data_IF_470294538813
#
_entry.id   IF_470294538813
#
_cell.length_a   1.000
_cell.length_b   1.000
_cell.length_c   1.000
_cell.angle_alpha   90.00
_cell.angle_beta   90.00
_cell.angle_gamma   90.00
#
_symmetry.space_group_name_H-M   'P 1'
#
loop_
_entity.id
_entity.type
_entity.pdbx_description
1 polymer ?
#
# COMPACT_ATOMS: atom_id res chain seq x y z
N UNK A 1 -4.80 2.13 30.72
CA UNK A 1 -4.27 0.33 31.10
C UNK A 1 -5.27 -0.75 31.75
N UNK A 2 -6.65 -0.27 31.30
CA UNK A 2 -7.76 -1.48 32.33
C UNK A 2 -8.11 -2.01 31.17
N UNK A 3 -8.88 -1.39 30.10
CA UNK A 3 -9.56 -2.00 28.71
C UNK A 3 -8.80 -3.43 28.14
N UNK A 4 -7.75 -3.19 27.71
CA UNK A 4 -6.61 -4.30 26.99
C UNK A 4 -6.51 -5.36 27.89
N UNK A 5 -5.89 -4.83 29.31
CA UNK A 5 -5.45 -5.75 30.25
C UNK A 5 -7.21 -7.02 30.61
N UNK A 6 -8.80 -6.06 30.89
CA UNK A 6 -9.69 -7.10 30.95
C UNK A 6 -9.81 -7.69 29.90
N UNK A 7 -9.83 -7.47 28.27
CA UNK A 7 -10.04 -8.35 27.08
C UNK A 7 -8.67 -9.59 27.18
N UNK A 8 -8.10 -9.35 27.45
CA UNK A 8 -6.88 -10.46 27.66
C UNK A 8 -7.46 -11.06 28.60
N UNK A 9 -7.42 -10.92 29.79
CA UNK A 9 -7.82 -11.41 31.09
C UNK A 9 -8.63 -12.62 30.70
N UNK A 10 -9.47 -11.98 29.72
CA UNK A 10 -11.14 -13.19 29.43
C UNK A 10 -10.59 -13.93 28.09
N UNK A 11 -9.80 -13.73 27.40
CA UNK A 11 -8.96 -14.67 26.40
C UNK A 11 -8.52 -15.58 27.30
N UNK A 12 -7.12 -15.39 28.65
CA UNK A 12 -7.15 -16.56 29.24
C UNK A 12 -8.26 -17.15 29.98
N UNK A 13 -9.40 -17.07 30.20
CA UNK A 13 -9.93 -17.88 30.69
C UNK A 13 -10.43 -19.16 29.88
N UNK A 14 -10.42 -19.22 28.31
CA UNK A 14 -10.70 -20.20 27.82
C UNK A 14 -9.66 -21.11 27.19
N UNK A 15 -8.64 -21.76 27.87
CA UNK A 15 -7.65 -22.28 28.12
C UNK A 15 -7.77 -23.54 26.49
N UNK A 16 -8.78 -24.18 26.19
CA UNK A 16 -9.02 -24.77 24.72
C UNK A 16 -9.08 -23.72 23.35
N UNK A 17 -8.94 -22.06 23.50
CA UNK A 17 -9.04 -21.61 22.43
C UNK A 17 -7.28 -21.27 22.26
N UNK A 18 -6.39 -20.57 23.19
CA UNK A 18 -4.92 -21.02 23.05
C UNK A 18 -4.14 -21.99 21.78
N UNK A 19 -4.62 -23.16 22.57
CA UNK A 19 -3.98 -24.13 21.51
C UNK A 19 -4.57 -24.49 20.05
N UNK A 20 -5.55 -23.90 20.24
CA UNK A 20 -6.12 -24.07 18.88
C UNK A 20 -5.69 -22.74 17.99
N UNK A 21 -5.43 -21.40 18.65
CA UNK A 21 -4.74 -20.07 18.07
C UNK A 21 -3.43 -20.38 17.63
N UNK A 22 -2.61 -20.91 18.40
CA UNK A 22 -1.53 -21.23 18.14
C UNK A 22 -1.50 -22.32 16.78
N UNK A 23 -2.32 -23.73 17.18
CA UNK A 23 -2.43 -24.27 15.43
C UNK A 23 -2.36 -23.47 14.57
N UNK A 24 -3.40 -22.50 14.38
CA UNK A 24 -3.93 -21.95 13.18
C UNK A 24 -2.96 -20.34 13.09
N UNK A 25 -1.73 -20.21 13.88
CA UNK A 25 -1.33 -19.26 13.32
C UNK A 25 -0.38 -19.38 12.38
N UNK A 26 -0.27 -18.76 11.03
CA UNK A 26 0.35 -18.57 10.02
C UNK A 26 1.63 -18.45 10.15
N UNK A 27 2.50 -19.59 9.70
CA UNK A 27 3.89 -19.11 9.49
C UNK A 27 4.32 -17.71 8.76
N UNK A 28 5.47 -17.34 9.44
CA UNK A 28 6.16 -16.11 9.08
C UNK A 28 6.71 -16.53 7.55
N UNK A 29 6.69 -15.06 6.53
CA UNK A 29 6.82 -15.24 5.44
C UNK A 29 8.36 -16.06 4.80
N UNK A 30 9.43 -16.09 6.12
CA UNK A 30 10.82 -16.73 5.31
C UNK A 30 10.42 -18.27 5.81
N UNK A 31 9.64 -18.29 6.60
CA UNK A 31 9.26 -19.77 7.33
C UNK A 31 8.27 -20.83 6.22
N UNK A 32 7.21 -19.96 5.41
CA UNK A 32 6.44 -20.64 4.78
C UNK A 32 6.79 -21.05 3.28
N UNK A 33 6.70 -22.78 3.73
CA UNK A 33 7.21 -23.48 1.91
C UNK A 33 6.46 -23.03 0.99
N UNK A 34 4.89 -22.45 1.02
CA UNK A 34 4.41 -21.96 0.42
C UNK A 34 5.34 -21.11 -0.52
N UNK A 35 5.79 -19.86 -0.23
CA UNK A 35 6.31 -19.16 -1.12
C UNK A 35 7.71 -19.26 -1.50
N UNK A 36 8.53 -20.34 -1.41
CA UNK A 36 9.59 -21.15 -2.09
C UNK A 36 9.14 -21.52 -3.37
N UNK A 37 10.29 -20.50 -4.21
CA UNK A 37 9.70 -20.29 -6.03
C UNK A 37 9.99 -21.40 -6.13
N UNK A 38 9.60 -22.07 -7.43
CA UNK A 38 10.55 -22.74 -8.40
C UNK A 38 12.23 -22.19 -8.33
N UNK A 39 12.78 -23.43 -8.71
CA UNK A 39 14.29 -23.29 -9.28
C UNK A 39 14.68 -22.58 -10.54
N UNK A 40 13.91 -22.31 -11.57
CA UNK A 40 13.54 -21.76 -12.51
C UNK A 40 12.64 -20.96 -12.98
N UNK A 41 13.10 -19.75 -12.49
CA UNK A 41 11.67 -18.88 -12.94
C UNK A 41 11.57 -17.97 -14.32
N UNK A 42 12.92 -18.26 -15.09
CA UNK A 42 12.94 -18.03 -16.34
C UNK A 42 11.66 -18.35 -17.25
N UNK A 43 11.16 -19.79 -17.40
CA UNK A 43 10.52 -20.33 -17.97
C UNK A 43 8.91 -19.76 -17.39
N UNK A 44 8.64 -18.69 -16.69
CA UNK A 44 7.28 -18.25 -16.56
C UNK A 44 7.48 -16.98 -17.33
N UNK A 45 6.26 -16.66 -17.85
CA UNK A 45 5.32 -15.15 -17.85
C UNK A 45 5.20 -14.12 -16.82
N UNK A 46 5.70 -12.73 -16.72
CA UNK A 46 5.00 -12.29 -16.13
C UNK A 46 3.91 -12.20 -15.57
N UNK A 47 3.36 -11.77 -14.22
CA UNK A 47 1.82 -12.70 -13.80
C UNK A 47 1.88 -14.34 -13.87
N UNK A 48 2.49 -14.95 -14.28
CA UNK A 48 2.29 -16.49 -14.40
C UNK A 48 1.81 -16.91 -12.75
N UNK A 49 0.94 -18.00 -12.35
CA UNK A 49 0.64 -18.33 -11.61
C UNK A 49 1.61 -19.41 -11.07
N UNK A 50 2.27 -19.36 -10.46
CA UNK A 50 3.39 -20.69 -9.43
C UNK A 50 2.64 -21.34 -8.54
N UNK A 51 1.66 -20.82 -7.72
CA UNK A 51 0.89 -21.65 -6.79
C UNK A 51 -0.03 -20.85 -6.06
N UNK A 52 -1.25 -21.52 -6.11
CA UNK A 52 -2.36 -20.67 -5.17
C UNK A 52 -2.88 -21.54 -3.77
N UNK A 53 -3.48 -21.07 -2.76
CA UNK A 53 -4.14 -21.58 -1.65
C UNK A 53 -5.43 -20.47 -1.54
N UNK A 54 -6.15 -20.90 -0.62
CA UNK A 54 -7.23 -20.39 -0.18
C UNK A 54 -6.67 -19.95 1.31
N UNK A 55 -6.87 -18.83 2.01
CA UNK A 55 -6.95 -18.58 3.10
C UNK A 55 -8.08 -18.12 4.32
N UNK A 56 -7.86 -17.60 5.57
CA UNK A 56 -8.46 -16.90 5.96
C UNK A 56 -8.20 -15.50 6.41
N UNK A 57 -9.00 -14.43 6.55
CA UNK A 57 -8.44 -13.37 6.56
C UNK A 57 -9.30 -13.14 8.48
N UNK A 58 -8.00 -12.13 9.09
CA UNK A 58 -9.08 -11.78 10.64
C UNK A 58 -8.40 -10.15 10.50
N UNK A 59 -8.92 -9.32 11.13
CA UNK A 59 -9.11 -8.20 11.90
C UNK A 59 -8.02 -8.21 12.60
N UNK A 60 -6.74 -8.12 12.62
CA UNK A 60 -5.43 -7.44 13.48
C UNK A 60 -5.29 -9.12 14.21
N UNK A 61 -5.63 -10.53 12.88
CA UNK A 61 -5.46 -11.60 13.20
C UNK A 61 -6.26 -12.13 14.10
N UNK A 62 -7.33 -11.46 14.88
CA UNK A 62 -7.87 -11.87 15.58
C UNK A 62 -9.49 -11.93 15.36
N UNK A 63 -10.21 -11.23 14.24
CA UNK A 63 -11.30 -11.15 14.22
C UNK A 63 -11.82 -11.99 13.03
N UNK A 64 -12.02 -12.89 13.10
CA UNK A 64 -12.60 -13.68 11.27
C UNK A 64 -13.60 -12.85 10.45
N UNK A 65 -12.70 -12.38 9.52
CA UNK A 65 -13.75 -11.85 8.47
C UNK A 65 -14.06 -13.08 7.31
N UNK A 66 -15.61 -12.64 7.22
CA UNK A 66 -16.10 -13.33 6.45
C UNK A 66 -16.27 -12.70 4.69
N UNK A 67 -15.17 -13.27 4.45
CA UNK A 67 -14.95 -13.07 3.17
C UNK A 67 -14.33 -14.09 2.24
N UNK A 68 -14.05 -14.35 0.70
CA UNK A 68 -13.25 -14.95 0.14
C UNK A 68 -12.29 -14.89 -0.16
N UNK A 69 -11.13 -15.49 0.05
CA UNK A 69 -9.31 -15.08 0.25
C UNK A 69 -8.92 -16.03 -0.29
N UNK A 70 -7.65 -15.91 -1.22
CA UNK A 70 -6.55 -16.56 -1.55
C UNK A 70 -5.82 -15.78 -1.43
N UNK A 71 -4.53 -16.48 -1.80
CA UNK A 71 -3.05 -16.12 -2.07
C UNK A 71 -2.29 -16.55 -3.33
N UNK A 72 -2.11 -16.03 -4.26
CA UNK A 72 -1.53 -16.06 -5.27
C UNK A 72 -0.11 -15.85 -5.20
N UNK A 73 0.94 -16.90 -5.14
CA UNK A 73 2.32 -16.73 -5.65
C UNK A 73 2.70 -17.03 -6.95
N UNK A 74 3.45 -16.02 -8.09
CA UNK A 74 3.34 -15.44 -9.12
C UNK A 74 4.67 -15.32 -9.49
N UNK A 75 4.88 -15.26 -10.95
CA UNK A 75 6.41 -14.55 -11.20
C UNK A 75 6.26 -13.37 -11.21
N UNK A 76 7.17 -12.39 -10.61
CA UNK A 76 7.26 -10.89 -10.88
C UNK A 76 8.79 -10.80 -11.56
N UNK A 77 9.23 -9.34 -11.70
CA UNK A 77 10.36 -8.66 -11.69
C UNK A 77 11.14 -7.80 -10.91
N UNK A 78 12.11 -7.81 -10.46
CA UNK A 78 12.81 -7.05 -9.50
C UNK A 78 12.86 -6.03 -10.66
N UNK A 79 14.10 -4.73 -9.54
CA UNK A 79 14.16 -3.74 -10.22
C UNK A 79 15.32 -3.76 -11.29
N UNK A 80 16.22 -4.66 -11.44
CA UNK A 80 17.11 -5.01 -12.39
C UNK A 80 17.00 -5.38 -13.75
N UNK A 81 15.15 -6.28 -13.44
CA UNK A 81 14.91 -6.63 -14.64
C UNK A 81 14.73 -8.31 -14.49
N UNK A 82 15.85 -9.12 -13.01
CA UNK A 82 15.35 -10.40 -12.89
C UNK A 82 14.06 -10.90 -12.53
N UNK A 83 14.18 -12.52 -12.93
CA UNK A 83 12.84 -12.96 -12.66
C UNK A 83 12.64 -13.22 -11.27
N UNK A 84 12.33 -12.90 -10.59
CA UNK A 84 11.82 -13.15 -8.83
C UNK A 84 9.93 -13.75 -8.58
N UNK A 85 9.65 -14.30 -7.59
CA UNK A 85 8.65 -14.80 -7.14
C UNK A 85 7.97 -13.66 -6.39
N UNK A 86 6.92 -13.05 -6.56
CA UNK A 86 5.97 -11.84 -5.68
C UNK A 86 4.62 -12.84 -5.30
N UNK A 87 3.81 -12.22 -4.30
CA UNK A 87 2.91 -12.59 -3.72
C UNK A 87 1.77 -12.23 -3.62
N UNK A 88 0.54 -11.75 -4.07
CA UNK A 88 -0.97 -11.52 -3.62
C UNK A 88 -1.68 -11.98 -2.95
N UNK A 89 -2.36 -11.07 -1.91
CA UNK A 89 -3.92 -11.35 -1.46
C UNK A 89 -4.73 -11.36 -2.33
N UNK A 90 -6.11 -12.08 -2.72
CA UNK A 90 -6.98 -11.50 -3.94
C UNK A 90 -7.99 -12.32 -2.99
N UNK A 91 -9.45 -11.02 -2.94
CA UNK A 91 -10.50 -11.26 -2.27
C UNK A 91 -11.41 -11.26 -2.97
N UNK A 92 -12.91 -11.68 -2.71
CA UNK A 92 -13.74 -11.30 -2.98
C UNK A 92 -15.05 -11.03 -1.87
N UNK A 93 -16.36 -10.31 -2.18
CA UNK A 93 -17.36 -10.58 -1.09
C UNK A 93 -17.73 -11.30 -0.37
N UNK A 94 -18.35 -11.76 0.50
CA UNK A 94 -18.71 -12.68 1.52
C UNK A 94 -20.37 -13.19 0.31
N UNK A 95 -20.27 -14.66 -0.05
CA UNK A 95 -21.46 -15.10 -0.77
C UNK A 95 -21.65 -14.25 -2.66
N UNK A 96 -20.14 -14.18 -2.76
CA UNK A 96 -19.97 -13.45 -4.23
C UNK A 96 -20.21 -14.39 -5.23
N UNK A 97 -21.17 -14.14 -6.16
CA UNK A 97 -21.59 -14.70 -7.37
C UNK A 97 -20.29 -15.14 -8.51
N UNK A 98 -20.02 -15.73 -9.01
CA UNK A 98 -18.91 -15.86 -9.59
C UNK A 98 -19.50 -15.80 -11.29
N UNK A 99 -20.95 -15.78 -11.88
CA UNK A 99 -21.62 -15.09 -12.98
C UNK A 99 -21.61 -14.15 -13.17
N UNK A 100 -21.38 -12.93 -12.25
CA UNK A 100 -21.97 -11.37 -11.85
C UNK A 100 -20.13 -10.69 -12.22
N UNK A 101 -20.15 -10.13 -13.32
CA UNK A 101 -18.98 -9.28 -13.49
C UNK A 101 -18.43 -8.48 -12.66
N UNK A 102 -17.34 -8.22 -12.35
CA UNK A 102 -16.77 -7.23 -10.93
C UNK A 102 -15.39 -6.24 -11.55
N UNK A 103 -15.19 -5.42 -11.06
CA UNK A 103 -14.03 -4.69 -11.32
C UNK A 103 -12.68 -5.09 -10.35
N UNK A 104 -11.72 -5.24 -10.60
CA UNK A 104 -10.37 -5.28 -9.53
C UNK A 104 -10.32 -4.30 -8.99
N UNK A 105 -9.83 -4.15 -7.29
CA UNK A 105 -9.23 -3.14 -7.21
C UNK A 105 -7.61 -3.42 -6.65
N UNK A 106 -6.85 -2.90 -7.51
CA UNK A 106 -5.53 -2.75 -6.78
C UNK A 106 -4.96 -1.70 -6.01
N UNK A 107 -5.28 -2.36 -4.92
CA UNK A 107 -5.08 -2.09 -3.44
C UNK A 107 -3.59 -2.05 -3.24
N UNK A 108 -2.46 -0.36 -3.08
CA UNK A 108 -1.25 -0.35 -2.47
C UNK A 108 -1.17 -0.28 -1.30
N UNK A 109 -1.10 -1.28 0.00
CA UNK A 109 -0.73 -0.97 1.20
C UNK A 109 0.33 -0.17 1.55
N UNK A 110 -0.23 0.76 2.24
CA UNK A 110 1.57 1.10 3.08
C UNK A 110 1.84 -0.04 3.85
N UNK A 111 2.89 -0.27 3.27
CA UNK A 111 3.69 -1.84 4.34
C UNK A 111 5.23 -0.59 5.08
N UNK A 112 5.32 0.13 4.60
CA UNK A 112 6.67 0.69 5.12
C UNK A 112 7.66 0.13 5.80
N UNK A 113 7.72 -1.84 5.71
CA UNK A 113 8.91 -2.08 6.40
C UNK A 113 9.76 -2.93 6.34
N UNK A 114 10.63 -2.97 6.81
CA UNK A 114 11.45 -4.34 6.35
C UNK A 114 11.15 -5.92 7.15
N UNK A 115 10.24 -5.48 8.02
CA UNK A 115 9.59 -6.69 8.88
C UNK A 115 8.89 -7.31 8.00
N UNK A 116 9.01 -8.69 8.01
CA UNK A 116 8.05 -9.64 7.15
C UNK A 116 6.66 -9.56 7.32
N UNK A 117 6.57 -9.84 8.99
CA UNK A 117 5.33 -9.85 9.35
C UNK A 117 4.68 -8.63 9.10
N UNK A 118 4.66 -7.29 8.50
CA UNK A 118 4.07 -6.24 7.74
C UNK A 118 3.67 -7.19 6.61
N UNK A 119 4.28 -7.79 5.78
CA UNK A 119 3.96 -8.18 4.65
C UNK A 119 2.19 -8.07 4.28
N UNK A 120 1.24 -7.53 3.60
CA UNK A 120 -0.20 -7.72 3.54
C UNK A 120 -0.67 -9.66 3.41
N UNK A 121 0.68 -10.71 2.73
CA UNK A 121 0.30 -11.77 3.18
C UNK A 121 0.25 -12.80 4.10
N UNK A 122 0.90 -11.95 5.12
CA UNK A 122 1.20 -12.39 6.51
C UNK A 122 -0.01 -11.72 7.19
N UNK A 123 -0.12 -10.33 7.55
CA UNK A 123 -0.42 -9.39 8.73
C UNK A 123 -1.94 -9.49 8.25
N UNK A 124 -2.60 -9.78 7.15
CA UNK A 124 -4.15 -9.78 6.84
C UNK A 124 -4.58 -11.02 7.29
N UNK A 125 -4.11 -12.61 7.86
CA UNK A 125 -4.18 -13.19 8.03
C UNK A 125 -4.97 -13.37 9.59
N UNK A 126 -5.82 -14.74 9.20
CA UNK A 126 -6.41 -15.23 10.70
C UNK A 126 -5.13 -15.87 11.62
N UNK A 127 -5.19 -15.15 12.71
CA UNK A 127 -3.62 -15.72 13.72
C UNK A 127 -2.79 -14.89 13.16
N UNK A 128 -2.43 -14.30 12.82
CA UNK A 128 -1.12 -13.08 12.15
C UNK A 128 -1.24 -12.32 13.44
N UNK A 129 -0.12 -12.10 13.53
CA UNK A 129 0.48 -10.96 14.75
C UNK A 129 1.86 -10.28 14.30
N UNK A 130 0.74 -8.82 14.07
CA UNK A 130 1.92 -8.03 13.51
C UNK A 130 1.40 -6.77 13.91
N UNK A 131 1.94 -6.77 15.05
CA UNK A 131 1.37 -4.80 16.42
C UNK A 131 1.96 -4.10 15.67
N UNK A 132 1.43 -3.43 14.73
CA UNK A 132 2.00 -1.75 14.57
C UNK A 132 2.23 -1.93 13.05
N UNK A 133 2.02 -3.36 12.27
CA UNK A 133 1.41 -2.63 11.05
C UNK A 133 0.66 -1.84 10.82
N UNK A 134 0.99 -1.01 9.56
CA UNK A 134 -0.40 -0.23 9.10
C UNK A 134 -0.92 -0.95 7.96
N UNK A 135 -0.78 -2.17 7.29
CA UNK A 135 -1.66 -3.10 6.49
C UNK A 135 -2.90 -3.59 7.17
N UNK A 136 -2.65 -3.56 8.71
CA UNK A 136 -3.91 -4.34 9.47
C UNK A 136 -5.27 -3.11 9.67
N UNK A 137 -4.56 -1.96 9.99
CA UNK A 137 -5.00 -0.83 9.45
C UNK A 137 -6.17 -0.39 8.57
N UNK A 138 -5.51 -0.56 7.92
CA UNK A 138 -6.08 -0.10 6.01
C UNK A 138 -7.17 -1.36 5.73
N UNK A 139 -7.12 -2.28 6.63
CA UNK A 139 -8.47 -3.56 5.92
C UNK A 139 -9.94 -2.95 6.42
N UNK A 140 -9.55 -1.63 6.92
CA UNK A 140 -11.31 -0.71 6.69
C UNK A 140 -11.95 -0.49 5.61
N UNK A 141 -10.73 -0.09 4.67
CA UNK A 141 -10.50 1.05 3.75
C UNK A 141 -11.06 -0.60 2.79
N UNK A 142 -10.24 -1.67 2.59
CA UNK A 142 -10.94 -2.54 1.94
C UNK A 142 -11.98 -2.89 1.70
N UNK A 143 -12.60 -3.64 3.05
CA UNK A 143 -13.28 -3.40 3.54
C UNK A 143 -15.16 -2.49 2.62
N UNK A 144 -14.19 -1.42 2.56
CA UNK A 144 -15.19 -0.66 1.88
C UNK A 144 -15.68 -0.84 0.39
N UNK A 145 -14.49 -1.24 -0.89
CA UNK A 145 -14.56 -1.79 -1.93
C UNK A 145 -15.05 -3.01 -2.19
N UNK A 146 -15.00 -3.88 -1.12
CA UNK A 146 -15.89 -5.28 -0.81
C UNK A 146 -17.08 -5.23 -0.73
N UNK A 147 -17.35 -4.07 -0.13
CA UNK A 147 -19.01 -3.87 -0.05
C UNK A 147 -19.35 -3.13 -1.06
N UNK A 148 -18.88 -2.91 -2.10
CA UNK A 148 -19.36 -2.50 -3.67
C UNK A 148 -19.23 -3.76 -4.26
N UNK A 149 -18.74 -4.38 -3.96
CA UNK A 149 -19.21 -5.75 -4.94
C UNK A 149 -17.70 -5.55 -5.69
N UNK A 150 -16.94 -5.31 -5.13
CA UNK A 150 -15.24 -5.07 -5.84
C UNK A 150 -14.63 -6.76 -5.84
N UNK A 151 -14.18 -7.34 -6.63
CA UNK A 151 -12.44 -7.97 -6.29
C UNK A 151 -11.66 -6.94 -5.53
N UNK A 152 -10.79 -7.55 -4.89
CA UNK A 152 -9.51 -6.99 -4.52
C UNK A 152 -8.48 -7.50 -4.48
N UNK A 153 -7.14 -7.01 -5.01
CA UNK A 153 -5.85 -7.52 -5.27
C UNK A 153 -4.52 -6.70 -3.82
N UNK A 154 -4.14 -7.12 -3.59
CA UNK A 154 -3.07 -6.73 -1.99
C UNK A 154 -2.01 -7.23 -2.42
N UNK A 155 -0.65 -6.67 -3.14
CA UNK A 155 0.38 -7.27 -3.41
C UNK A 155 1.22 -6.76 -2.63
N UNK A 156 2.44 -7.85 -2.10
CA UNK A 156 3.30 -7.89 -1.45
C UNK A 156 4.51 -6.91 -1.90
N UNK A 157 3.89 -5.48 -2.66
CA UNK A 157 4.98 -4.85 -3.20
C UNK A 157 6.22 -4.60 -2.73
N UNK A 158 6.56 -4.18 -1.66
CA UNK A 158 7.84 -4.78 -1.17
C UNK A 158 8.88 -5.74 -1.37
N UNK A 159 7.98 -6.68 -1.85
CA UNK A 159 8.86 -8.13 -2.11
C UNK A 159 8.95 -8.77 -1.17
N UNK A 160 9.66 -9.94 -1.05
CA UNK A 160 10.60 -10.65 -0.16
C UNK A 160 11.47 -10.74 1.22
N UNK A 161 11.95 -9.47 0.41
CA UNK A 161 12.78 -8.32 1.57
C UNK A 161 11.94 -7.37 2.19
N UNK A 162 11.04 -6.96 2.08
CA UNK A 162 10.69 -5.85 2.50
C UNK A 162 11.34 -4.63 1.91
N UNK A 163 11.56 -4.52 0.74
CA UNK A 163 12.17 -3.21 -0.34
C UNK A 163 11.55 -1.95 -0.08
N UNK A 164 11.28 -1.22 1.43
CA UNK A 164 10.68 0.03 0.95
C UNK A 164 11.68 1.13 0.70
N UNK A 165 10.64 1.60 -0.53
CA UNK A 165 10.76 2.88 -1.16
C UNK A 165 11.91 2.20 -2.26
N UNK A 166 12.27 1.07 -2.54
CA UNK A 166 12.32 1.12 -3.62
C UNK A 166 12.17 1.22 -5.19
N UNK A 167 12.38 1.75 -6.11
CA UNK A 167 11.97 1.95 -7.47
C UNK A 167 11.40 0.89 -8.38
N UNK A 168 10.19 1.64 -8.70
CA UNK A 168 10.08 0.70 -9.97
C UNK A 168 9.60 -0.86 -9.76
N UNK A 169 10.29 -1.74 -8.99
CA UNK A 169 9.97 -2.76 -8.87
C UNK A 169 8.22 -3.07 -7.74
N UNK A 170 8.17 -2.10 -6.95
CA UNK A 170 7.02 -1.71 -6.31
C UNK A 170 5.51 -2.05 -7.55
N UNK A 171 6.00 -1.17 -8.60
CA UNK A 171 4.88 -1.17 -9.67
C UNK A 171 5.05 -2.56 -10.81
N UNK A 172 6.03 -3.22 -10.74
CA UNK A 172 6.28 -4.86 -11.86
C UNK A 172 5.38 -5.60 -10.58
N UNK A 173 5.97 -5.99 -9.25
CA UNK A 173 4.92 -6.87 -8.76
C UNK A 173 3.45 -6.31 -8.46
N UNK A 174 3.19 -5.46 -8.16
CA UNK A 174 1.42 -5.18 -8.50
C UNK A 174 1.21 -5.48 -9.78
N UNK A 175 1.68 -4.70 -10.92
CA UNK A 175 1.24 -5.53 -12.19
C UNK A 175 1.13 -6.69 -12.59
N UNK A 176 1.90 -7.30 -12.10
CA UNK A 176 2.12 -9.00 -12.23
C UNK A 176 1.25 -9.69 -11.00
N UNK A 177 0.87 -9.19 -10.11
CA UNK A 177 -0.67 -9.26 -9.32
C UNK A 177 -1.88 -8.94 -10.08
N UNK A 178 -2.13 -8.21 -10.55
CA UNK A 178 -2.99 -7.66 -11.53
C UNK A 178 -3.11 -9.24 -12.57
N UNK A 179 -1.77 -9.04 -13.43
CA UNK A 179 -2.06 -10.37 -14.30
C UNK A 179 -2.29 -11.53 -13.54
N UNK A 180 -1.67 -11.71 -12.63
CA UNK A 180 -1.90 -13.07 -11.72
C UNK A 180 -3.88 -13.14 -10.73
N UNK A 181 -4.08 -11.79 -10.90
CA UNK A 181 -5.32 -12.06 -10.18
C UNK A 181 -6.22 -11.97 -11.66
N UNK A 182 -6.31 -11.69 -12.71
CA UNK A 182 -7.14 -11.73 -13.58
C UNK A 182 -7.09 -13.03 -14.20
N UNK A 183 -5.82 -13.58 -14.19
CA UNK A 183 -5.78 -15.48 -14.62
C UNK A 183 -6.59 -16.25 -13.74
N UNK A 184 -7.07 -15.66 -12.77
CA UNK A 184 -7.22 -16.72 -11.59
C UNK A 184 -8.57 -17.06 -11.49
N UNK A 185 -9.06 -18.27 -11.92
CA UNK A 185 -10.37 -18.39 -12.72
C UNK A 185 -11.49 -18.03 -10.87
N UNK A 186 -11.40 -18.53 -9.88
CA UNK A 186 -11.94 -18.70 -8.72
C UNK A 186 -12.43 -17.12 -8.67
N UNK A 187 -11.91 -15.88 -8.88
CA UNK A 187 -12.43 -14.50 -9.26
C UNK A 187 -13.50 -14.34 -10.01
N UNK A 188 -13.63 -15.25 -11.00
CA UNK A 188 -14.14 -14.41 -12.13
C UNK A 188 -13.98 -13.15 -13.04
N UNK A 189 -13.03 -12.97 -13.22
CA UNK A 189 -12.08 -11.73 -14.08
C UNK A 189 -11.73 -12.19 -15.25
N UNK A 190 -11.87 -11.55 -15.94
CA UNK A 190 -11.11 -11.36 -17.45
C UNK A 190 -10.00 -10.44 -17.91
N UNK A 191 -9.15 -10.56 -19.09
CA UNK A 191 -8.40 -9.71 -19.50
C UNK A 191 -8.86 -8.54 -19.40
N UNK A 192 -10.42 -8.00 -19.92
CA UNK A 192 -10.68 -6.66 -20.06
C UNK A 192 -11.48 -6.15 -19.01
N UNK A 193 -11.61 -6.99 -17.90
CA UNK A 193 -11.69 -6.48 -16.04
C UNK A 193 -11.18 -5.32 -16.10
N UNK A 194 -12.08 -3.89 -15.96
CA UNK A 194 -11.43 -2.82 -15.76
C UNK A 194 -10.44 -2.94 -14.23
N UNK A 195 -9.81 -2.05 -14.19
CA UNK A 195 -8.65 -2.14 -12.49
C UNK A 195 -8.25 -0.72 -11.96
N UNK A 196 -8.90 -0.38 -11.11
CA UNK A 196 -8.85 0.72 -10.20
C UNK A 196 -7.54 0.37 -9.02
N UNK A 197 -7.11 1.50 -9.10
CA UNK A 197 -6.09 1.78 -8.49
C UNK A 197 -5.91 2.41 -7.35
N UNK A 198 -5.91 2.35 -5.64
CA UNK A 198 -6.26 2.92 -4.85
C UNK A 198 -4.26 2.88 -3.75
N UNK A 199 -3.67 3.84 -3.25
CA UNK A 199 -2.79 3.76 -2.27
C UNK A 199 -2.87 4.86 -1.77
N UNK A 200 -2.37 5.08 -0.70
CA UNK A 200 -2.20 6.01 0.30
C UNK A 200 -0.55 6.53 1.18
N UNK A 201 0.16 7.53 1.36
CA UNK A 201 1.06 7.44 1.70
C UNK A 201 2.68 6.89 0.94
N UNK A 202 3.09 5.41 1.60
CA UNK A 202 4.12 4.53 0.91
C UNK A 202 2.98 3.80 -0.07
N UNK A 203 1.73 3.39 0.48
CA UNK A 203 1.28 2.88 -0.40
C UNK A 203 0.65 3.69 -1.85
N UNK A 204 0.57 5.00 -1.73
CA UNK A 204 0.46 6.00 -2.56
C UNK A 204 2.08 5.94 -3.83
N UNK A 205 3.18 6.25 -3.08
CA UNK A 205 4.30 5.46 -3.70
C UNK A 205 4.53 4.48 -4.24
N UNK A 206 4.11 3.06 -3.81
CA UNK A 206 3.71 2.00 -4.95
C UNK A 206 2.92 1.69 -5.85
N UNK A 207 1.45 2.81 -5.52
CA UNK A 207 0.77 3.10 -6.56
C UNK A 207 1.12 3.92 -8.29
N UNK A 208 2.17 4.81 -6.91
CA UNK A 208 2.54 5.60 -8.30
C UNK A 208 3.57 5.05 -9.25
N UNK A 209 4.51 4.39 -8.80
CA UNK A 209 5.31 3.22 -9.84
C UNK A 209 4.16 2.50 -10.40
N UNK A 210 3.36 1.84 -9.72
CA UNK A 210 2.35 1.17 -10.71
C UNK A 210 2.16 1.57 -11.90
N UNK A 211 1.45 2.99 -11.77
CA UNK A 211 0.66 3.65 -13.03
C UNK A 211 1.77 3.95 -13.94
N UNK A 212 3.11 4.34 -12.96
CA UNK A 212 4.29 4.71 -13.84
C UNK A 212 5.04 3.75 -15.12
N UNK A 213 4.97 2.59 -14.36
CA UNK A 213 5.11 1.18 -15.06
C UNK A 213 4.30 0.65 -16.01
N UNK A 214 3.33 0.81 -16.16
CA UNK A 214 1.66 0.41 -16.56
C UNK A 214 2.08 0.91 -18.06
N UNK A 215 2.63 1.48 -18.69
CA UNK A 215 2.67 2.09 -19.93
C UNK A 215 3.75 1.24 -20.85
N UNK A 216 4.51 1.16 -20.00
CA UNK A 216 6.06 0.18 -20.23
C UNK A 216 5.93 -0.88 -20.54
N UNK A 217 5.71 -1.30 -19.10
CA UNK A 217 5.41 -3.10 -18.30
C UNK A 217 4.45 -3.74 -18.95
N UNK A 218 3.19 -3.07 -18.32
CA UNK A 218 1.83 -3.94 -18.69
C UNK A 218 1.01 -3.41 -19.66
N UNK A 219 1.30 -2.24 -20.53
CA UNK A 219 0.63 -1.93 -21.92
C UNK A 219 -0.72 -2.57 -22.19
N UNK A 220 -1.35 -3.71 -21.77
CA UNK A 220 -2.15 -4.67 -22.36
C UNK A 220 -3.22 -4.63 -20.78
N UNK A 221 -3.14 -4.20 -19.58
CA UNK A 221 -3.87 -3.92 -18.77
C UNK A 221 -4.77 -2.39 -18.66
N UNK A 222 -6.13 -2.73 -18.71
CA UNK A 222 -7.19 -1.43 -18.64
C UNK A 222 -7.35 -1.10 -17.11
N UNK A 223 -6.32 0.01 -17.10
CA UNK A 223 -6.07 0.74 -16.00
C UNK A 223 -6.98 1.90 -16.05
N UNK A 224 -8.60 1.81 -15.14
CA UNK A 224 -9.76 2.58 -15.55
C UNK A 224 -9.25 3.56 -15.00
N UNK A 225 -8.07 3.98 -14.01
CA UNK A 225 -7.84 5.06 -12.90
C UNK A 225 -7.39 4.81 -12.02
N UNK A 226 -6.26 5.90 -11.41
CA UNK A 226 -5.59 5.87 -9.89
C UNK A 226 -5.80 6.95 -9.06
N UNK A 227 -6.38 6.38 -7.62
CA UNK A 227 -5.72 7.72 -6.45
C UNK A 227 -5.27 7.13 -5.88
N UNK A 228 -4.03 8.07 -6.08
CA UNK A 228 -3.04 8.60 -4.81
C UNK A 228 -2.73 9.84 -3.87
N UNK A 229 -3.24 9.25 -2.57
CA UNK A 229 -3.00 9.74 -1.65
C UNK A 229 -1.74 10.09 -0.93
N UNK A 230 -1.70 11.59 -0.73
CA UNK A 230 -0.18 11.93 -0.07
C UNK A 230 0.95 11.11 -0.40
N UNK A 231 1.03 10.62 -1.41
CA UNK A 231 2.66 9.70 -1.91
C UNK A 231 3.72 10.23 -1.74
N UNK A 232 4.92 9.47 -1.88
CA UNK A 232 6.06 10.03 -1.02
C UNK A 232 6.67 10.05 -2.87
N UNK A 233 6.61 11.57 -3.22
CA UNK A 233 6.76 11.83 -4.28
C UNK A 233 8.19 12.21 -4.92
N UNK A 234 8.87 12.79 -3.35
CA UNK A 234 10.46 12.94 -3.36
C UNK A 234 10.85 12.08 -2.19
N UNK A 235 11.76 10.93 -2.34
CA UNK A 235 11.87 10.03 -1.10
C UNK A 235 13.05 10.81 -0.28
N UNK A 236 13.44 11.32 -1.21
CA UNK A 236 15.18 12.32 -0.67
C UNK A 236 14.79 13.77 0.22
N UNK A 237 13.58 14.04 -0.18
CA UNK A 237 13.26 15.32 0.57
C UNK A 237 12.20 15.11 2.00
N UNK A 238 11.94 13.85 1.82
CA UNK A 238 10.73 12.88 3.02
C UNK A 238 12.33 12.52 3.74
N UNK A 239 12.78 11.66 3.34
CA UNK A 239 13.80 11.35 4.32
C UNK A 239 14.77 12.73 5.17
N UNK A 240 15.25 13.93 4.51
CA UNK A 240 15.50 15.09 5.23
C UNK A 240 14.54 15.99 6.20
N UNK A 241 13.54 15.60 5.64
CA UNK A 241 12.23 16.42 6.35
C UNK A 241 11.76 15.62 8.00
N UNK A 242 11.82 14.32 7.81
CA UNK A 242 11.63 13.78 8.71
C UNK A 242 13.27 13.16 9.85
N UNK A 243 14.00 13.57 9.11
CA UNK A 243 15.41 13.34 10.10
C UNK A 243 15.72 13.99 11.83
N UNK A 244 15.57 13.17 12.20
CA UNK A 244 15.74 14.30 13.85
C UNK A 244 14.30 14.63 14.36
N UNK A 245 13.18 14.41 13.88
CA UNK A 245 11.31 15.09 13.86
C UNK A 245 10.97 13.71 14.54
N UNK A 246 9.82 13.81 14.95
CA UNK A 246 8.56 12.97 15.32
C UNK A 246 8.26 11.63 14.70
N UNK A 247 8.23 12.11 13.32
CA UNK A 247 8.48 10.47 12.53
C UNK A 247 9.93 10.14 12.12
N UNK A 248 11.08 10.26 12.56
CA UNK A 248 12.09 9.97 12.35
C UNK A 248 12.33 8.45 12.38
N UNK A 249 11.52 7.61 12.19
CA UNK A 249 11.45 6.20 12.28
C UNK A 249 11.04 5.51 11.10
N UNK A 250 10.72 6.34 9.80
CA UNK A 250 10.86 5.87 8.00
C UNK A 250 12.23 6.37 8.07
N UNK A 251 13.18 7.23 8.31
CA UNK A 251 14.34 7.34 7.43
C UNK A 251 14.73 5.56 7.74
N UNK A 252 15.31 5.44 9.06
CA UNK A 252 16.26 4.20 9.02
C UNK A 252 15.62 2.65 8.70
N UNK A 253 13.83 2.79 8.56
CA UNK A 253 13.40 1.79 8.02
C UNK A 253 13.98 1.82 6.02
N UNK A 254 14.06 2.80 5.57
CA UNK A 254 14.39 3.07 4.44
C UNK A 254 15.69 3.05 3.68
N UNK A 255 16.63 3.32 4.80
CA UNK A 255 18.19 2.77 4.91
C UNK A 255 18.25 1.64 4.74
N UNK A 256 17.42 0.73 5.63
CA UNK A 256 17.62 -0.63 5.87
C UNK A 256 17.22 -1.26 5.06
N UNK A 257 16.29 -0.79 4.06
CA UNK A 257 15.72 -1.42 3.03
C UNK A 257 16.53 -1.12 1.34
N UNK A 258 16.95 -0.06 1.59
CA UNK A 258 17.76 0.58 0.03
C UNK A 258 18.87 0.03 -0.04
N UNK A 259 19.37 -0.10 1.20
CA UNK A 259 21.64 -0.68 1.02
C UNK A 259 21.41 -2.09 0.41
N UNK A 260 20.45 -2.66 0.45
CA UNK A 260 20.84 -4.17 -0.13
C UNK A 260 20.45 -3.95 -1.70
N UNK A 261 19.52 -2.52 -2.22
CA UNK A 261 19.58 -2.46 -3.51
C UNK A 261 20.72 -1.56 -4.16
N UNK A 262 21.45 -0.70 -3.62
CA UNK A 262 22.07 -0.01 -3.82
C UNK A 262 23.55 -0.38 -2.45
N UNK A 263 24.25 -0.64 -3.75
CA UNK A 263 25.89 -1.07 -2.96
C UNK A 263 26.62 0.06 -2.51
N UNK A 264 26.61 1.41 -3.54
CA UNK A 264 27.11 2.73 -2.65
C UNK A 264 26.90 3.16 -1.53
N UNK A 265 25.76 2.63 -1.35
CA UNK A 265 24.84 3.13 0.30
C UNK A 265 25.46 2.12 0.97
N UNK A 266 25.70 1.29 0.76
CA UNK A 266 26.10 0.44 1.41
C UNK A 266 27.90 -0.21 2.09
N UNK A 267 28.41 0.22 1.15
CA UNK A 267 29.51 0.86 1.50
C UNK A 267 29.74 2.17 2.65
N UNK A 268 28.88 3.42 2.16
CA UNK A 268 29.40 3.98 2.34
C UNK A 268 28.66 4.38 4.31
N UNK A 269 27.63 3.34 4.80
CA UNK A 269 27.03 2.56 5.50
C UNK A 269 27.97 2.40 6.98
N UNK A 270 28.55 1.36 6.34
CA UNK A 270 29.69 0.04 6.72
C UNK A 270 30.72 1.15 7.22
N UNK A 271 31.07 2.33 6.43
CA UNK A 271 32.56 2.94 6.61
C UNK A 271 32.03 4.05 7.46
N UNK A 272 31.27 4.82 7.46
CA UNK A 272 30.98 5.96 8.58
C UNK A 272 29.45 5.69 9.39
N UNK A 273 29.07 4.42 9.60
CA UNK A 273 28.59 4.36 10.83
C UNK A 273 29.20 3.84 12.06
N UNK A 274 28.75 4.47 13.33
CA UNK A 274 29.22 3.91 14.43
C UNK A 274 28.48 2.83 15.04
N UNK A 275 28.64 2.00 16.10
CA UNK A 275 28.34 0.66 16.41
C UNK A 275 26.91 1.19 17.03
N UNK A 276 26.38 2.26 17.37
CA UNK A 276 25.08 2.68 17.88
C UNK A 276 23.92 3.00 16.55
N UNK A 277 24.23 3.69 15.58
CA UNK A 277 24.16 3.58 14.49
C UNK A 277 23.47 2.19 13.78
N UNK A 278 24.70 1.53 13.65
CA UNK A 278 24.17 -0.19 13.10
C UNK A 278 23.29 -0.52 14.33
N UNK A 279 23.50 -0.33 15.05
CA UNK A 279 22.26 -1.04 16.17
C UNK A 279 20.46 -0.44 15.77
N UNK A 280 20.39 0.77 15.69
CA UNK A 280 19.80 2.14 15.42
C UNK A 280 19.33 1.01 14.21
N UNK A 281 19.87 0.87 12.98
CA UNK A 281 19.42 0.34 11.64
C UNK A 281 18.53 -1.03 11.64
N UNK A 282 19.19 -1.63 12.70
CA UNK A 282 18.81 -3.30 12.93
C UNK A 282 17.52 -3.34 13.98
N UNK A 283 17.33 -2.55 14.90
CA UNK A 283 16.15 -2.15 15.34
C UNK A 283 14.69 -1.64 14.74
N UNK A 284 14.82 -0.77 13.15
CA UNK A 284 14.38 -0.07 12.59
C UNK A 284 14.19 -1.40 11.23
N UNK A 285 14.68 -2.02 11.24
CA UNK A 285 14.82 -3.31 10.35
C UNK A 285 13.71 -4.15 10.36
N UNK A 286 13.49 -4.55 11.97
CA UNK A 286 12.68 -5.59 12.36
C UNK A 286 11.58 -5.16 13.04
N UNK A 287 11.06 -4.12 13.02
CA UNK A 287 10.31 -2.82 13.70
C UNK A 287 9.20 -2.73 12.28
N UNK A 288 7.83 -2.89 12.70
CA UNK A 288 6.89 -2.70 12.00
C UNK A 288 6.44 -0.88 11.92
N UNK A 289 6.12 -0.34 11.19
CA UNK A 289 6.01 0.83 11.09
C UNK A 289 6.08 2.42 12.53
N UNK A 290 4.66 1.44 12.87
CA UNK A 290 4.20 2.39 14.12
C UNK A 290 5.16 2.16 15.44
N UNK A 291 6.37 1.10 15.44
CA UNK A 291 7.05 0.74 16.49
C UNK A 291 7.81 1.08 16.79
N UNK A 292 8.62 1.56 14.93
CA UNK A 292 9.64 2.19 14.81
C UNK A 292 9.13 3.83 15.04
N UNK A 293 8.10 4.42 14.53
CA UNK A 293 7.84 5.67 14.90
C UNK A 293 7.80 6.03 16.20
N UNK A 294 7.59 5.50 16.91
CA UNK A 294 7.94 5.29 18.19
C UNK A 294 9.17 5.15 18.98
N UNK A 295 9.82 4.06 18.77
CA UNK A 295 11.05 4.03 19.49
C UNK A 295 12.09 4.84 18.79
N UNK A 296 11.84 5.28 17.61
CA UNK A 296 12.75 6.56 16.98
C UNK A 296 12.72 7.79 16.96
N UNK A 297 11.73 8.18 17.25
CA UNK A 297 10.84 9.38 17.55
C UNK A 297 12.19 10.50 18.05
N UNK A 298 12.91 11.54 16.92
CA UNK A 298 13.50 12.33 17.02
C UNK A 298 15.09 11.85 17.48
N UNK A 299 15.05 10.41 16.57
CA UNK A 299 16.65 9.85 16.37
C UNK A 299 16.83 11.10 15.03
N UNK A 300 17.83 11.55 15.05
CA UNK A 300 18.98 12.37 13.90
C UNK A 300 19.91 10.73 13.49
N UNK A 301 19.85 10.79 12.30
CA UNK A 301 20.47 9.94 11.69
C UNK A 301 22.22 10.50 11.43
N UNK A 302 22.32 11.75 11.26
CA UNK A 302 23.82 12.13 11.34
C UNK A 302 24.22 12.20 12.90
N UNK A 303 23.55 11.81 13.89
CA UNK A 303 24.43 11.55 15.10
C UNK A 303 24.86 10.59 15.32
N UNK A 304 25.17 9.46 14.56
CA UNK A 304 25.47 8.40 14.24
C UNK A 304 26.40 7.99 12.82
N UNK A 305 26.82 9.16 12.79
CA UNK A 305 27.97 9.37 11.12
C UNK A 305 29.17 9.67 11.96
N UNK A 306 30.42 9.58 11.21
CA UNK A 306 31.67 10.00 11.46
C UNK A 306 31.69 11.18 10.41
N UNK A 307 31.09 11.28 9.44
CA UNK A 307 30.74 12.47 8.94
C UNK A 307 29.52 13.13 8.64
N UNK A 308 29.70 14.67 8.66
CA UNK A 308 28.35 15.20 8.54
C UNK A 308 27.32 14.95 7.64
N UNK A 309 25.81 14.19 8.12
CA UNK A 309 25.03 14.02 6.79
C UNK A 309 24.84 14.43 5.83
N UNK A 310 25.20 16.09 5.37
CA UNK A 310 24.77 17.08 4.74
C UNK A 310 25.85 16.82 3.56
N UNK A 311 26.55 16.25 4.16
CA UNK A 311 28.21 15.85 3.08
C UNK A 311 28.22 14.55 2.44
N UNK A 312 27.85 13.75 3.00
CA UNK A 312 27.17 12.40 2.76
C UNK A 312 25.83 12.20 1.38
N UNK A 313 25.00 13.29 1.90
CA UNK A 313 23.94 13.67 1.00
C UNK A 313 24.29 14.38 -0.28
N UNK A 314 25.20 14.66 -0.58
CA UNK A 314 26.07 15.45 -1.18
C UNK A 314 26.58 14.71 -2.39
N UNK A 315 27.42 13.44 -2.19
CA UNK A 315 28.06 12.76 -2.71
C UNK A 315 27.24 12.35 -4.37
N UNK A 316 27.48 12.35 -5.24
CA UNK A 316 27.59 12.01 -6.64
C UNK A 316 26.46 10.42 -6.65
N UNK A 317 26.78 9.53 -5.82
CA UNK A 317 26.36 7.99 -5.83
C UNK A 317 24.85 8.53 -5.09
N UNK A 318 24.91 9.53 -3.84
CA UNK A 318 23.42 9.23 -3.25
C UNK A 318 22.73 10.38 -3.53
N UNK A 319 23.11 11.51 -4.46
CA UNK A 319 22.13 12.49 -5.42
C UNK A 319 21.74 11.32 -6.46
N UNK A 320 22.50 10.48 -7.12
CA UNK A 320 22.07 9.96 -8.25
C UNK A 320 20.87 8.50 -7.74
N UNK A 321 21.13 7.91 -6.37
CA UNK A 321 19.87 7.02 -6.03
C UNK A 321 18.95 7.55 -5.58
N UNK A 322 18.65 9.20 -5.34
CA UNK A 322 17.31 10.25 -4.46
C UNK A 322 16.73 10.19 -6.00
N UNK A 323 17.62 10.68 -7.10
CA UNK A 323 17.17 11.00 -8.46
C UNK A 323 16.43 9.49 -9.12
N UNK A 324 17.10 8.36 -8.54
CA UNK A 324 15.99 6.94 -8.95
C UNK A 324 15.35 6.93 -8.28
N UNK A 325 15.01 7.27 -7.19
CA UNK A 325 14.13 6.91 -6.14
C UNK A 325 12.61 8.07 -6.74
N UNK A 326 12.67 8.69 -7.04
CA UNK A 326 11.97 10.27 -7.03
C UNK A 326 10.85 9.86 -7.99
N UNK A 327 9.65 9.98 -7.36
CA UNK A 327 8.80 9.53 -8.52
C UNK A 327 8.56 10.86 -10.05
N UNK A 328 7.80 10.32 -11.19
CA UNK A 328 6.91 11.17 -12.04
C UNK A 328 8.09 11.47 -13.14
N UNK A 329 9.51 9.99 -12.99
CA UNK A 329 9.94 10.24 -14.24
C UNK A 329 9.12 9.46 -15.51
N UNK A 330 8.40 8.57 -15.55
CA UNK A 330 7.64 8.29 -16.19
C UNK A 330 5.78 8.61 -16.33
N UNK A 331 5.33 8.23 -17.15
CA UNK A 331 3.57 9.31 -17.37
C UNK A 331 2.88 7.90 -17.28
N UNK A 332 2.10 8.62 -16.14
CA UNK A 332 0.84 7.86 -16.29
C UNK A 332 -0.33 7.96 -17.41
N UNK A 333 -0.59 6.70 -18.02
CA UNK A 333 -1.74 6.67 -19.19
C UNK A 333 -3.05 6.27 -18.68
N UNK A 334 -3.31 6.45 -17.33
CA UNK A 334 -4.71 6.24 -16.89
C UNK A 334 -5.05 8.00 -16.26
N UNK A 335 -6.30 8.15 -15.66
CA UNK A 335 -6.76 9.20 -15.03
C UNK A 335 -6.22 9.31 -13.63
N UNK A 336 -5.62 9.94 -13.47
CA UNK A 336 -4.93 10.14 -11.95
C UNK A 336 -5.89 11.27 -11.21
N UNK A 337 -6.13 10.78 -9.53
CA UNK A 337 -6.71 11.71 -8.98
C UNK A 337 -5.11 11.81 -7.64
N UNK A 338 -4.56 13.05 -7.78
CA UNK A 338 -3.56 13.34 -6.41
C UNK A 338 -4.48 13.82 -4.83
N UNK A 339 -4.39 13.12 -3.98
CA UNK A 339 -5.21 13.66 -2.97
C UNK A 339 -4.12 14.00 -1.59
N UNK A 340 -3.98 15.27 -1.59
CA UNK A 340 -2.92 15.95 -0.43
C UNK A 340 -3.34 16.74 0.89
N UNK A 341 -3.21 16.40 2.08
CA UNK A 341 -3.22 17.69 3.03
C UNK A 341 -1.94 18.62 2.71
N UNK A 342 -2.58 19.87 2.91
CA UNK A 342 -1.91 21.09 2.89
C UNK A 342 -1.24 21.15 4.44
N UNK A 343 -1.24 20.65 5.33
CA UNK A 343 -0.73 20.47 6.49
C UNK A 343 -0.12 19.19 7.06
N UNK A 344 0.41 18.61 6.18
CA UNK A 344 1.24 17.08 5.76
C UNK A 344 2.42 17.46 6.67
N UNK A 345 2.30 16.88 8.02
CA UNK A 345 3.47 17.04 8.81
C UNK A 345 4.73 15.66 7.97
N UNK A 346 4.08 14.49 7.30
CA UNK A 346 5.06 13.72 6.84
C UNK A 346 5.75 13.62 5.51
N UNK A 347 4.48 14.27 4.98
CA UNK A 347 5.23 14.55 3.38
C UNK A 347 4.84 16.16 2.73
N UNK A 348 5.65 16.63 2.45
CA UNK A 348 5.06 18.07 2.21
C UNK A 348 4.29 18.16 1.40
N UNK A 349 3.46 19.20 1.21
CA UNK A 349 2.57 19.82 -0.13
C UNK A 349 3.52 19.92 -1.30
N UNK A 350 4.70 20.51 -1.06
CA UNK A 350 5.53 20.69 -2.47
C UNK A 350 6.30 19.21 -2.87
N UNK A 351 6.37 18.60 -2.29
CA UNK A 351 6.98 17.72 -2.93
C UNK A 351 5.55 16.87 -3.78
N UNK A 352 4.30 17.12 -3.51
CA UNK A 352 3.24 16.52 -4.05
C UNK A 352 3.03 17.64 -5.63
N UNK A 353 3.01 18.63 -5.22
CA UNK A 353 3.12 20.05 -6.37
C UNK A 353 3.77 19.18 -7.62
N UNK A 354 5.24 18.87 -7.17
CA UNK A 354 6.75 19.02 -8.26
C UNK A 354 5.91 17.60 -8.78
N UNK A 355 5.44 16.63 -8.24
CA UNK A 355 5.03 15.37 -8.72
C UNK A 355 3.99 15.38 -9.41
N UNK A 356 3.19 15.89 -9.05
CA UNK A 356 1.90 16.52 -9.94
C UNK A 356 2.77 17.18 -11.16
N UNK A 357 3.27 18.53 -11.31
CA UNK A 357 3.75 19.33 -11.99
C UNK A 357 4.59 18.56 -13.13
N UNK A 358 5.23 17.62 -12.61
CA UNK A 358 6.08 16.52 -13.89
C UNK A 358 5.34 15.45 -14.82
N UNK A 359 4.10 14.86 -13.80
CA UNK A 359 2.95 13.91 -14.72
C UNK A 359 2.33 15.28 -15.34
N UNK A 360 1.59 16.23 -15.32
CA UNK A 360 1.06 16.97 -16.66
C UNK A 360 2.26 17.48 -17.64
N UNK A 361 3.57 18.00 -17.39
CA UNK A 361 4.46 17.99 -18.17
C UNK A 361 4.43 17.11 -19.19
N UNK A 362 4.60 15.71 -18.72
CA UNK A 362 4.51 14.27 -19.78
C UNK A 362 3.16 14.12 -19.94
N UNK A 363 2.10 15.29 -19.97
CA UNK A 363 0.52 15.06 -20.71
C UNK A 363 -0.15 14.01 -20.23
N UNK A 364 -0.22 13.63 -18.68
CA UNK A 364 -0.93 12.39 -17.76
C UNK A 364 -2.14 13.78 -17.49
N UNK A 365 -3.48 13.02 -17.30
CA UNK A 365 -4.69 13.68 -16.71
C UNK A 365 -4.50 13.71 -14.91
N UNK A 366 -4.37 14.56 -14.47
CA UNK A 366 -4.16 14.67 -13.28
C UNK A 366 -5.29 15.77 -12.84
N UNK A 367 -6.33 15.40 -11.82
CA UNK A 367 -7.19 15.66 -10.75
C UNK A 367 -6.12 15.89 -9.44
N UNK A 368 -6.06 17.33 -9.50
CA UNK A 368 -5.22 17.67 -8.14
C UNK A 368 -6.17 18.14 -7.15
N UNK A 369 -6.75 17.61 -5.86
CA UNK A 369 -7.17 18.16 -4.72
C UNK A 369 -6.25 18.27 -3.89
N UNK A 370 -6.12 19.81 -2.84
CA UNK A 370 -5.68 19.91 -1.28
C UNK A 370 -6.98 20.13 -0.59
N UNK A 371 -6.24 19.41 0.71
CA UNK A 371 -7.42 19.41 1.82
C UNK A 371 -6.56 20.10 2.96
N UNK A 372 -7.30 21.53 3.46
CA UNK A 372 -6.75 22.07 4.23
C UNK A 372 -6.82 21.78 6.01
N UNK A 373 -7.88 21.20 6.24
CA UNK A 373 -8.52 20.74 7.64
C UNK A 373 -7.35 19.46 8.26
N UNK A 374 -7.38 19.17 7.11
CA UNK A 374 -6.84 17.30 7.63
C UNK A 374 -5.48 17.39 7.60
N UNK A 375 -4.68 16.28 8.61
CA UNK A 375 -3.37 16.23 8.48
C UNK A 375 -3.12 14.94 7.69
N UNK A 376 -1.78 13.93 7.76
CA UNK A 376 -1.34 12.94 7.14
C UNK A 376 -2.31 12.13 7.63
N UNK A 377 -2.30 11.55 8.61
CA UNK A 377 -3.18 10.56 9.38
C UNK A 377 -4.69 10.68 9.03
N UNK A 378 -5.63 11.58 8.95
CA UNK A 378 -6.67 11.79 9.30
C UNK A 378 -7.67 11.95 7.70
N UNK A 379 -6.55 12.27 6.84
CA UNK A 379 -6.92 12.36 5.56
C UNK A 379 -7.06 11.17 4.88
N UNK A 380 -6.83 9.95 5.34
CA UNK A 380 -7.29 8.64 4.79
C UNK A 380 -8.01 8.15 4.79
N UNK A 381 -8.63 7.74 6.10
CA UNK A 381 -10.34 8.28 6.26
C UNK A 381 -11.21 8.76 5.65
N UNK A 382 -11.09 10.27 6.28
CA UNK A 382 -11.96 11.04 5.48
C UNK A 382 -12.09 11.48 4.06
N UNK A 383 -10.98 10.95 3.20
CA UNK A 383 -11.18 11.13 2.03
C UNK A 383 -11.52 9.57 1.19
N UNK A 384 -11.47 8.87 1.97
CA UNK A 384 -12.07 7.19 1.78
C UNK A 384 -13.68 7.15 0.45
N UNK A 385 -14.41 7.72 1.02
CA UNK A 385 -15.82 7.64 0.28
C UNK A 385 -15.44 8.65 -0.89
N UNK A 386 -14.54 9.71 -1.04
CA UNK A 386 -14.43 10.07 -2.60
C UNK A 386 -13.66 9.62 -3.36
N UNK A 387 -12.65 9.02 -2.46
CA UNK A 387 -12.08 8.22 -3.41
C UNK A 387 -12.85 6.87 -4.35
N UNK A 388 -13.62 6.29 -3.44
CA UNK A 388 -13.91 4.95 -3.44
C UNK A 388 -15.47 5.48 -4.87
N UNK A 389 -16.00 6.64 -4.51
CA UNK A 389 -16.79 6.96 -5.91
C UNK A 389 -16.09 7.69 -6.92
N UNK A 390 -14.43 8.32 -6.76
CA UNK A 390 -14.25 9.07 -8.09
C UNK A 390 -13.80 7.42 -8.82
N UNK A 391 -13.28 6.47 -8.52
CA UNK A 391 -12.43 4.98 -8.89
C UNK A 391 -13.97 4.27 -9.40
N UNK A 392 -15.36 4.36 -8.52
CA UNK A 392 -16.32 3.99 -9.78
C UNK A 392 -16.84 4.36 -10.20
N UNK A 393 -17.06 6.18 -11.25
CA UNK A 393 -16.83 6.67 -11.94
C UNK A 393 -16.04 6.56 -13.04
N UNK A 394 -14.28 5.99 -13.27
CA UNK A 394 -13.77 5.72 -13.76
C UNK A 394 -13.99 4.32 -14.39
N UNK A 395 -14.44 3.15 -13.36
CA UNK A 395 -14.60 1.78 -13.59
C UNK A 395 -15.81 1.64 -14.04
N UNK A 396 -16.98 3.25 -14.45
CA UNK A 396 -18.18 2.81 -15.40
C UNK A 396 -17.92 3.57 -16.24
N UNK A 397 -16.63 3.72 -16.37
CA UNK A 397 -16.70 4.91 -17.72
C UNK A 397 -17.08 6.02 -18.13
N UNK A 398 -17.23 6.81 -16.98
CA UNK A 398 -18.12 8.43 -17.26
C UNK A 398 -16.60 9.15 -17.51
N UNK A 399 -17.21 10.22 -17.87
CA UNK A 399 -16.47 10.86 -18.20
C UNK A 399 -15.00 11.59 -17.51
N UNK A 400 -13.91 11.66 -18.12
CA UNK A 400 -12.66 12.41 -17.11
C UNK A 400 -13.11 13.43 -16.96
N UNK A 401 -12.77 14.10 -15.39
CA UNK A 401 -12.24 15.25 -15.40
C UNK A 401 -11.44 15.87 -16.17
N UNK A 402 -11.57 17.40 -16.74
CA UNK A 402 -10.25 18.19 -17.33
C UNK A 402 -8.94 18.27 -15.70
N UNK A 403 -7.81 17.95 -16.60
CA UNK A 403 -6.88 18.28 -15.28
C UNK A 403 -6.57 19.59 -14.24
N UNK A 404 -7.06 19.23 -13.27
CA UNK A 404 -7.31 20.35 -12.39
C UNK A 404 -6.80 20.22 -11.13
N UNK A 405 -6.46 21.82 -10.15
CA UNK A 405 -6.11 21.64 -8.85
C UNK A 405 -6.99 22.55 -8.12
N UNK A 406 -7.52 21.97 -7.07
CA UNK A 406 -8.52 22.69 -6.17
C UNK A 406 -7.94 21.92 -4.48
N UNK A 407 -8.17 23.72 -4.06
CA UNK A 407 -7.78 23.42 -2.47
C UNK A 407 -9.35 23.22 -1.92
N UNK A 408 -9.72 22.70 -1.17
CA UNK A 408 -10.88 22.68 -0.47
C UNK A 408 -10.72 22.80 0.89
N UNK A 409 -11.47 23.25 1.81
CA UNK A 409 -11.29 23.78 3.30
C UNK A 409 -11.34 22.05 3.98
N UNK A 410 -12.27 21.34 3.87
CA UNK A 410 -12.56 19.91 3.89
C UNK A 410 -12.68 19.04 2.44
N UNK A 411 -12.51 17.81 2.24
CA UNK A 411 -12.72 16.84 1.61
C UNK A 411 -14.36 16.23 2.19
N UNK A 412 -14.95 16.51 3.03
CA UNK A 412 -15.79 16.42 3.89
C UNK A 412 -17.01 16.97 3.79
N UNK A 413 -16.97 18.30 2.79
CA UNK A 413 -17.82 19.28 2.92
C UNK A 413 -18.62 19.13 2.01
N UNK A 414 -18.16 18.10 1.06
CA UNK A 414 -19.50 17.83 0.47
C UNK A 414 -20.41 16.76 0.91
N UNK A 415 -22.10 17.31 0.61
CA UNK A 415 -23.28 16.32 0.54
C UNK A 415 -23.26 14.81 0.85
N UNK A 416 -22.37 14.63 -0.22
CA UNK A 416 -21.91 13.33 -0.96
C UNK A 416 -20.87 12.61 0.07
N UNK A 417 -20.05 12.93 0.75
CA UNK A 417 -19.14 12.55 1.66
C UNK A 417 -19.79 12.57 3.27
N UNK A 418 -21.05 12.99 3.50
CA UNK A 418 -21.60 12.11 4.84
C UNK A 418 -21.94 10.94 4.52
N UNK A 419 -22.44 10.83 3.60
CA UNK A 419 -23.50 9.09 2.98
C UNK A 419 -22.30 8.45 3.16
N UNK A 420 -21.22 8.75 2.45
CA UNK A 420 -19.89 7.82 2.41
C UNK A 420 -19.13 7.61 3.50
N UNK A 421 -19.32 8.61 4.45
CA UNK A 421 -18.75 8.12 5.82
C UNK A 421 -20.25 8.01 6.68
N UNK A 422 -20.96 7.75 6.74
CA UNK A 422 -22.08 6.85 7.47
C UNK A 422 -21.95 5.25 6.67
N UNK A 423 -21.94 4.92 5.42
CA UNK A 423 -21.60 3.97 5.09
C UNK A 423 -20.13 2.93 5.53
N UNK A 424 -19.14 3.83 5.41
CA UNK A 424 -17.98 3.37 6.23
C UNK A 424 -17.80 3.16 7.40
N UNK A 425 -19.37 3.75 8.37
CA UNK A 425 -19.19 3.82 9.61
C UNK A 425 -19.96 1.83 9.97
N UNK A 426 -20.76 2.02 8.92
CA UNK A 426 -21.72 0.64 9.00
C UNK A 426 -20.30 -0.44 8.72
N UNK A 427 -19.90 -0.29 7.62
CA UNK A 427 -18.81 -1.11 7.20
C UNK A 427 -17.36 -1.62 8.36
N UNK A 428 -16.96 -0.36 8.59
CA UNK A 428 -16.09 -0.79 10.09
C UNK A 428 -17.20 -1.39 11.49
N UNK A 429 -18.18 -1.21 11.53
CA UNK A 429 -19.10 -2.06 12.44
C UNK A 429 -19.46 -3.62 12.00
N UNK A 430 -19.30 -3.65 10.74
CA UNK A 430 -19.21 -5.18 10.58
C UNK A 430 -18.09 -5.39 10.12
N UNK A 431 -16.89 -5.05 10.08
CA UNK A 431 -15.34 -5.55 9.89
C UNK A 431 -15.09 -5.98 11.73
N UNK A 432 -15.58 -5.23 12.49
CA UNK A 432 -15.31 -5.22 14.10
C UNK A 432 -15.97 -6.45 14.46
N UNK A 433 -17.33 -6.98 14.20
CA UNK A 433 -18.24 -7.29 14.46
C UNK A 433 -17.94 -8.96 13.59
N UNK A 434 -17.26 -9.49 12.80
CA UNK A 434 -16.31 -10.28 11.97
C UNK A 434 -17.75 -10.46 11.13
N UNK A 435 -18.97 -9.62 10.64
CA UNK A 435 -20.23 -9.85 9.46
C UNK A 435 -19.62 -9.83 8.50
N UNK A 436 -20.71 -10.75 7.71
CA UNK A 436 -20.12 -10.82 6.07
C UNK A 436 -20.29 -9.45 5.67
N UNK A 437 -18.95 -9.45 4.56
CA UNK A 437 -18.85 -8.24 3.92
C UNK A 437 -19.61 -8.83 2.52
N UNK A 438 -20.82 -8.53 2.32
CA UNK A 438 -21.55 -8.90 1.26
C UNK A 438 -21.30 -7.60 0.08
N UNK A 439 -21.40 -8.05 -1.31
CA UNK A 439 -21.56 -7.10 -2.18
C UNK A 439 -22.88 -6.46 -1.74
N UNK A 440 -23.21 -4.82 -2.08
CA UNK A 440 -24.44 -4.76 -2.09
C UNK A 440 -24.57 -4.51 -3.60
N UNK A 441 -26.26 -5.41 -4.09
CA UNK A 441 -27.36 -5.48 -5.20
C UNK A 441 -28.00 -4.40 -5.47
N UNK A 442 -26.84 -3.16 -6.16
CA UNK A 442 -27.86 -2.29 -6.60
C UNK A 442 -27.04 -1.74 -8.01
N UNK A 443 -28.02 -1.11 -9.03
CA UNK A 443 -27.46 -0.82 -10.24
C UNK A 443 -26.42 0.40 -9.99
N UNK A 444 -25.25 0.16 -10.53
CA UNK A 444 -24.41 0.37 -10.66
C UNK A 444 -24.34 2.25 -11.46
N UNK A 445 -25.64 2.58 -11.29
CA UNK A 445 -26.04 3.94 -12.48
C UNK A 445 -26.54 4.37 -11.57
N UNK A 446 -25.56 5.01 -10.65
CA UNK A 446 -26.08 6.48 -9.99
C UNK A 446 -25.38 7.79 -10.91
N UNK A 447 -26.38 8.55 -11.16
CA UNK A 447 -26.36 10.07 -11.96
C UNK A 447 -24.98 10.67 -12.05
N UNK A 448 -24.33 11.18 -13.15
CA UNK A 448 -22.94 11.26 -13.00
C UNK A 448 -23.24 13.01 -12.28
N UNK A 449 -22.09 12.70 -10.94
CA UNK A 449 -22.30 14.18 -10.17
C UNK A 449 -20.84 14.98 -10.58
N UNK A 450 -21.58 16.16 -11.41
CA UNK A 450 -20.62 17.13 -11.65
C UNK A 450 -20.18 17.85 -10.26
N UNK A 451 -18.62 17.86 -9.79
CA UNK A 451 -17.89 18.07 -9.04
C UNK A 451 -18.17 20.30 -9.27
N UNK A 452 -19.01 20.45 -8.60
CA UNK A 452 -19.97 21.84 -8.64
C UNK A 452 -18.44 22.98 -8.55
N UNK A 453 -18.36 23.68 -9.29
CA UNK A 453 -17.35 24.73 -9.27
C UNK A 453 -17.59 25.70 -7.93
#
# INVERSE_FOLDING_TARGET
>A
MTVIEDVIGRVDAISGVRDTIDAARPLLPSQDPFLIPPADLTRYAPGAILRSRAVRIGLFGLVPQQVSAWQLLYRSTDMNGEPEAAITTVLLPADADPDVERPLLAFESAIDATAEQCAPSYALRLGAFAPGSITQLEWMLVAGALRRGWAVGIADHEGPHGNFGAPREPGYRSLDGIRAALRFAPLGLHARTPVAVWGYSGGGMAGSWLVEMAPVYAPELDIAGAVLGAPVGDPGQVFVGLNGGRFAGFPPIMIAALRRLYPALDELLNAELNAEGRRLLDVAARSAPMLALHRLTGRDVGDYLDRPLAELLAEPEMRAMFDDLRLGGHVPNCPVLMIQPVNDQVITVRAIDEQVARYRRGGANVTYLRDRLSEHFSLLPLATPLTLDWLADRIAGREVPEPSTRTVWSVVTDSSSWRGLLEMTVTATRVVLGRPLRGESGPQSRPARTLAA
#
